data_IF_651623420775
#
_entry.id   IF_651623420775
#
_cell.length_a   1.000
_cell.length_b   1.000
_cell.length_c   1.000
_cell.angle_alpha   90.00
_cell.angle_beta   90.00
_cell.angle_gamma   90.00
#
_symmetry.space_group_name_H-M   'P 1'
#
loop_
_entity.id
_entity.type
_entity.pdbx_description
1 polymer ?
#
# COMPACT_ATOMS: atom_id res chain seq x y z
N UNK A 1 -15.71 -4.31 4.57
CA UNK A 1 -15.54 -2.65 4.08
C UNK A 1 -14.44 -2.39 4.77
N UNK A 2 -13.79 -1.31 4.66
CA UNK A 2 -11.69 -1.27 4.81
C UNK A 2 -11.28 -1.60 4.06
N UNK A 3 -11.47 -2.16 2.59
CA UNK A 3 -10.71 -2.17 1.25
C UNK A 3 -10.83 -1.32 0.45
N UNK A 4 -10.15 -1.72 -0.83
CA UNK A 4 -10.17 -0.84 -2.43
C UNK A 4 -11.44 -1.97 -2.92
N UNK A 5 -12.25 -1.31 -3.74
CA UNK A 5 -12.90 -2.25 -4.84
C UNK A 5 -14.71 -2.87 -3.85
N UNK A 6 -14.96 -4.47 -4.24
CA UNK A 6 -16.31 -5.02 -4.02
C UNK A 6 -15.77 -6.77 -3.50
N UNK A 7 -15.42 -7.14 -2.77
CA UNK A 7 -15.34 -8.05 -2.29
C UNK A 7 -16.41 -8.74 -0.86
N UNK A 8 -16.63 -10.33 -1.14
CA UNK A 8 -17.62 -10.82 -0.14
C UNK A 8 -16.98 -12.10 0.24
N UNK A 9 -17.27 -12.32 1.30
CA UNK A 9 -16.40 -13.37 1.92
C UNK A 9 -17.47 -14.13 2.62
N UNK A 10 -17.71 -15.53 2.61
CA UNK A 10 -18.86 -16.11 3.10
C UNK A 10 -17.87 -17.27 4.03
N UNK A 11 -17.93 -17.94 4.89
CA UNK A 11 -17.62 -18.68 5.74
C UNK A 11 -18.29 -19.89 6.78
N UNK A 12 -18.02 -21.25 6.81
CA UNK A 12 -19.15 -21.84 7.20
C UNK A 12 -17.82 -22.53 8.39
N UNK A 13 -18.86 -22.24 9.82
CA UNK A 13 -18.13 -22.71 10.69
C UNK A 13 -18.39 -23.93 11.56
N UNK A 14 -17.83 -24.92 12.30
CA UNK A 14 -18.31 -25.97 12.92
C UNK A 14 -18.85 -25.34 14.34
N UNK A 15 -19.07 -26.65 15.15
CA UNK A 15 -19.80 -26.09 16.47
C UNK A 15 -19.19 -25.69 17.77
N UNK A 16 -17.87 -25.55 17.35
CA UNK A 16 -17.05 -24.71 17.75
C UNK A 16 -16.43 -23.25 17.32
N UNK A 17 -17.19 -22.79 16.48
CA UNK A 17 -17.08 -21.52 16.10
C UNK A 17 -15.76 -21.43 15.39
N UNK A 18 -15.43 -22.45 14.69
CA UNK A 18 -14.17 -22.28 13.79
C UNK A 18 -14.34 -22.62 12.56
N UNK A 19 -13.57 -21.68 11.55
CA UNK A 19 -13.79 -21.44 10.24
C UNK A 19 -13.59 -22.94 9.54
N UNK A 20 -14.15 -23.50 8.65
CA UNK A 20 -13.73 -24.93 8.43
C UNK A 20 -14.18 -24.55 6.72
N UNK A 21 -14.42 -23.62 6.20
CA UNK A 21 -14.50 -23.18 4.90
C UNK A 21 -15.00 -21.87 4.89
N UNK A 22 -13.51 -21.31 3.62
CA UNK A 22 -14.07 -20.09 3.52
C UNK A 22 -14.01 -19.87 2.29
N UNK A 23 -14.78 -19.22 1.64
CA UNK A 23 -14.96 -18.32 -0.22
C UNK A 23 -14.98 -17.00 -0.25
N UNK A 24 -13.74 -16.91 -1.05
CA UNK A 24 -13.37 -15.26 -1.16
C UNK A 24 -13.98 -15.18 -3.01
N UNK A 25 -14.64 -13.97 -3.19
CA UNK A 25 -15.87 -13.70 -4.35
C UNK A 25 -15.16 -12.08 -4.41
N UNK A 26 -14.85 -11.98 -5.56
CA UNK A 26 -14.26 -10.60 -6.09
C UNK A 26 -15.97 -10.01 -7.30
N UNK A 27 -16.53 -9.32 -6.40
CA UNK A 27 -17.89 -8.69 -6.61
C UNK A 27 -18.05 -7.66 -7.88
N UNK A 28 -16.61 -7.23 -8.35
CA UNK A 28 -16.72 -6.86 -9.71
C UNK A 28 -16.22 -7.02 -10.58
N UNK A 29 -16.34 -6.60 -11.70
CA UNK A 29 -15.04 -6.23 -13.34
C UNK A 29 -15.52 -5.37 -14.09
N UNK A 30 -14.42 -4.48 -14.89
CA UNK A 30 -14.21 -3.50 -15.92
C UNK A 30 -13.91 -3.60 -17.33
N UNK A 31 -12.96 -5.00 -17.38
CA UNK A 31 -12.91 -5.38 -18.22
C UNK A 31 -11.19 -4.69 -19.41
N UNK A 32 -10.53 -3.84 -18.73
CA UNK A 32 -9.15 -3.23 -19.05
C UNK A 32 -8.75 -3.92 -20.28
N UNK A 33 -8.18 -5.52 -19.75
CA UNK A 33 -7.70 -5.81 -20.93
C UNK A 33 -8.33 -6.01 -22.35
N UNK A 34 -9.72 -6.21 -22.28
CA UNK A 34 -10.36 -5.63 -23.55
C UNK A 34 -10.68 -4.49 -24.03
N UNK A 35 -10.92 -3.61 -23.22
CA UNK A 35 -10.57 -1.90 -23.62
C UNK A 35 -9.27 -1.68 -24.20
N UNK A 36 -8.22 -2.04 -24.13
CA UNK A 36 -6.80 -1.85 -23.87
C UNK A 36 -6.27 -2.72 -26.09
N UNK A 37 -7.88 -3.57 -26.03
CA UNK A 37 -7.33 -4.00 -27.76
C UNK A 37 -7.69 -3.01 -28.66
N UNK A 38 -6.67 -3.15 -29.36
CA UNK A 38 -6.58 -1.54 -30.82
C UNK A 38 -5.72 -0.31 -30.18
N UNK A 39 -5.32 -0.11 -29.13
CA UNK A 39 -5.45 0.88 -28.32
C UNK A 39 -3.70 1.36 -28.71
N UNK A 40 -3.24 2.51 -29.02
CA UNK A 40 -1.76 2.77 -29.30
C UNK A 40 -1.36 2.38 -27.86
N UNK A 41 0.20 1.88 -28.23
CA UNK A 41 0.96 1.04 -26.40
C UNK A 41 1.63 2.54 -26.14
N UNK A 42 1.51 3.19 -26.58
CA UNK A 42 1.70 4.69 -26.01
C UNK A 42 0.89 5.34 -24.70
N UNK A 43 -0.16 5.23 -25.16
CA UNK A 43 -1.36 5.62 -24.37
C UNK A 43 -1.91 4.13 -23.22
N UNK A 44 -1.22 3.27 -23.34
CA UNK A 44 -1.53 1.98 -22.60
C UNK A 44 -1.66 2.34 -21.06
N UNK A 45 -0.01 3.01 -20.60
CA UNK A 45 -0.24 3.26 -19.04
C UNK A 45 -1.29 4.18 -18.35
N UNK A 46 -2.22 4.88 -19.60
CA UNK A 46 -2.97 5.75 -18.96
C UNK A 46 -4.68 5.73 -18.28
N UNK A 47 -4.77 4.21 -19.41
CA UNK A 47 -5.71 2.89 -19.43
C UNK A 47 -5.45 2.24 -18.02
N UNK A 48 -4.58 1.65 -18.14
CA UNK A 48 -3.96 1.15 -16.97
C UNK A 48 -4.07 1.67 -15.78
N UNK A 49 -3.57 2.95 -15.52
CA UNK A 49 -3.60 3.59 -14.26
C UNK A 49 -4.75 2.89 -13.35
N UNK A 50 -6.00 3.65 -13.93
CA UNK A 50 -7.47 3.29 -13.85
C UNK A 50 -7.61 2.56 -13.28
N UNK A 51 -7.16 0.85 -13.35
CA UNK A 51 -7.48 0.01 -12.76
C UNK A 51 -7.16 0.33 -11.32
N UNK A 52 -6.37 0.75 -10.60
CA UNK A 52 -6.91 1.15 -9.10
C UNK A 52 -5.91 2.75 -8.61
N UNK A 53 -6.67 3.22 -8.15
CA UNK A 53 -6.56 4.85 -7.40
C UNK A 53 -5.68 4.53 -5.87
N UNK A 54 -5.66 3.36 -5.22
CA UNK A 54 -5.22 2.95 -3.96
C UNK A 54 -3.59 2.95 -4.30
N UNK A 55 -3.54 1.75 -5.10
CA UNK A 55 -1.96 1.67 -5.55
C UNK A 55 -1.74 2.64 -6.90
N UNK A 56 -1.90 3.63 -6.72
CA UNK A 56 -2.23 4.41 -7.97
C UNK A 56 -0.60 4.64 -8.61
N UNK A 57 -0.39 4.50 -9.43
CA UNK A 57 1.28 4.53 -10.68
C UNK A 57 1.76 3.32 -11.03
N UNK A 58 1.54 2.31 -9.87
CA UNK A 58 2.32 1.21 -10.37
C UNK A 58 1.65 0.42 -11.69
N UNK A 59 0.28 0.69 -11.89
CA UNK A 59 -0.09 -0.38 -12.69
C UNK A 59 0.40 0.67 -14.55
N UNK A 60 0.84 1.54 -13.98
CA UNK A 60 1.48 2.86 -15.05
C UNK A 60 3.10 2.54 -15.38
N UNK A 61 3.55 2.37 -14.45
CA UNK A 61 4.17 1.84 -14.17
C UNK A 61 5.34 0.98 -14.70
N UNK A 62 4.23 -0.45 -14.49
CA UNK A 62 4.29 -1.75 -15.01
C UNK A 62 3.65 -1.81 -16.86
N UNK A 63 2.91 -0.81 -16.91
CA UNK A 63 2.58 -0.57 -18.29
C UNK A 63 4.05 -0.04 -19.05
N UNK A 64 4.13 1.00 -19.13
CA UNK A 64 5.80 1.85 -19.68
C UNK A 64 6.79 0.51 -19.16
N UNK A 65 7.19 -0.36 -18.57
CA UNK A 65 7.99 -1.01 -18.75
C UNK A 65 7.84 -2.12 -19.63
N UNK A 66 6.37 -2.91 -19.51
CA UNK A 66 6.04 -3.78 -20.52
C UNK A 66 6.20 -3.46 -22.33
N UNK A 67 5.56 -2.26 -22.09
CA UNK A 67 5.62 -1.63 -23.77
C UNK A 67 7.45 -1.07 -24.10
N UNK A 68 8.21 -0.72 -23.20
CA UNK A 68 9.40 -0.49 -23.19
C UNK A 68 10.36 -2.12 -23.59
N UNK A 69 9.96 -3.10 -22.95
CA UNK A 69 10.94 -4.42 -22.80
C UNK A 69 9.78 -4.84 -24.50
N UNK A 70 8.75 -4.76 -25.21
CA UNK A 70 8.42 -4.91 -26.43
C UNK A 70 9.02 -4.56 -27.45
N UNK A 71 9.37 -3.26 -26.98
CA UNK A 71 9.72 -2.38 -28.29
C UNK A 71 11.18 -2.30 -28.11
N UNK A 72 11.75 -2.69 -27.10
CA UNK A 72 13.34 -2.65 -26.73
C UNK A 72 13.95 -1.44 -26.71
N UNK A 73 13.33 -0.65 -25.36
CA UNK A 73 13.42 0.85 -25.23
C UNK A 73 14.53 1.19 -23.87
N UNK A 74 15.22 1.57 -24.49
CA UNK A 74 16.52 1.57 -22.98
C UNK A 74 16.14 2.95 -22.61
N UNK A 75 15.52 3.41 -21.24
CA UNK A 75 15.55 4.59 -20.80
C UNK A 75 16.38 5.28 -19.80
N UNK A 76 17.06 6.82 -19.59
CA UNK A 76 17.79 7.80 -18.85
C UNK A 76 17.83 6.99 -17.76
N UNK A 77 18.90 7.29 -16.88
CA UNK A 77 19.22 6.63 -15.37
C UNK A 77 18.07 7.97 -14.82
N UNK A 78 18.40 9.04 -15.12
CA UNK A 78 17.17 9.94 -14.06
C UNK A 78 15.79 9.65 -14.32
N UNK A 79 15.41 9.16 -15.50
CA UNK A 79 14.32 8.88 -15.67
C UNK A 79 13.64 7.19 -14.78
N UNK A 80 14.60 6.12 -15.03
CA UNK A 80 14.65 5.27 -13.87
C UNK A 80 14.54 5.54 -12.29
N UNK A 81 15.16 6.91 -11.71
CA UNK A 81 15.36 7.23 -10.34
C UNK A 81 14.35 7.45 -10.61
N UNK A 82 13.30 8.59 -10.98
CA UNK A 82 12.05 8.98 -10.62
C UNK A 82 11.27 8.39 -10.87
N UNK A 83 11.08 7.24 -11.52
CA UNK A 83 10.05 6.03 -11.39
C UNK A 83 10.09 5.48 -10.26
N UNK A 84 12.08 4.88 -9.67
CA UNK A 84 11.37 4.20 -8.42
C UNK A 84 11.39 5.18 -7.27
N UNK A 85 11.40 6.70 -6.86
CA UNK A 85 11.07 7.38 -6.09
C UNK A 85 9.78 7.18 -6.56
N UNK A 86 8.96 7.74 -7.60
CA UNK A 86 7.40 7.25 -7.58
C UNK A 86 6.84 6.13 -6.58
N UNK A 87 7.39 4.85 -7.24
CA UNK A 87 7.08 3.58 -6.98
C UNK A 87 6.99 3.67 -5.26
N UNK A 88 8.96 4.02 -4.70
CA UNK A 88 8.78 3.78 -3.58
C UNK A 88 8.01 5.44 -2.77
N UNK A 89 7.51 6.19 -3.04
CA UNK A 89 6.36 6.92 -2.66
C UNK A 89 5.11 6.82 -2.52
N UNK A 90 4.49 5.69 -3.57
CA UNK A 90 3.56 5.14 -3.21
C UNK A 90 3.60 3.98 -2.24
N UNK A 91 4.19 2.98 -1.76
CA UNK A 91 4.79 2.18 -0.66
C UNK A 91 4.64 3.03 0.49
N UNK A 92 5.02 4.01 0.61
CA UNK A 92 5.16 4.57 2.06
C UNK A 92 3.90 4.53 2.15
N UNK A 93 3.46 6.05 0.92
CA UNK A 93 1.60 6.44 1.25
C UNK A 93 0.88 5.25 1.18
N UNK A 94 0.76 4.21 0.08
CA UNK A 94 -0.34 3.10 0.70
C UNK A 94 -0.38 2.17 2.34
N UNK A 95 0.86 1.99 2.63
CA UNK A 95 1.16 1.20 3.83
C UNK A 95 1.23 2.42 4.87
N UNK A 96 1.61 3.34 5.03
CA UNK A 96 0.46 4.10 6.08
C UNK A 96 -1.19 4.24 5.91
N UNK A 97 -1.32 4.99 5.10
CA UNK A 97 -2.88 4.72 4.83
C UNK A 97 -3.99 3.36 5.03
N UNK A 98 -3.04 2.00 4.83
CA UNK A 98 -3.67 1.24 5.06
C UNK A 98 -3.24 0.33 6.31
N UNK A 99 -2.42 0.93 7.10
CA UNK A 99 -2.30 0.77 8.72
C UNK A 99 -3.17 1.44 9.34
N UNK A 100 -2.86 2.65 9.39
CA UNK A 100 -4.27 3.48 9.77
C UNK A 100 -5.86 3.06 9.37
N UNK A 101 -6.14 4.01 8.20
CA UNK A 101 -7.10 4.11 7.74
C UNK A 101 -8.05 2.74 7.37
N UNK A 102 -7.47 1.56 7.17
CA UNK A 102 -8.13 0.39 6.56
C UNK A 102 -7.98 -0.67 7.85
N UNK A 103 -6.92 -0.52 8.61
CA UNK A 103 -6.61 -2.12 9.34
C UNK A 103 -6.47 -1.83 10.88
N UNK A 104 -6.03 -0.25 10.96
CA UNK A 104 -6.20 -0.23 12.63
C UNK A 104 -7.22 -0.11 13.67
N UNK A 105 -8.34 0.04 12.65
CA UNK A 105 -9.89 -0.23 13.54
C UNK A 105 -10.02 -1.53 14.02
N UNK A 106 -9.11 -2.72 12.96
CA UNK A 106 -9.42 -4.06 14.06
C UNK A 106 -8.72 -4.18 15.21
N UNK A 107 -8.11 -3.89 15.25
CA UNK A 107 -6.98 -3.28 16.43
C UNK A 107 -7.44 -2.86 17.98
N UNK A 108 -7.97 -1.45 17.50
CA UNK A 108 -7.68 -0.22 18.24
C UNK A 108 -9.52 -0.21 18.52
N UNK A 109 -10.04 -0.16 19.70
CA UNK A 109 -11.44 0.25 20.11
C UNK A 109 -11.28 1.69 20.47
N UNK A 110 -11.90 2.93 19.22
CA UNK A 110 -12.27 4.48 19.52
C UNK A 110 -12.73 4.64 20.61
N UNK A 111 -13.56 4.09 21.13
CA UNK A 111 -14.70 3.95 22.28
C UNK A 111 -14.21 3.97 23.58
N UNK A 112 -13.41 2.71 23.63
CA UNK A 112 -12.34 2.59 24.55
C UNK A 112 -11.24 3.92 25.58
N UNK A 113 -10.64 4.23 23.73
CA UNK A 113 -9.91 5.36 23.97
C UNK A 113 -10.48 6.72 25.26
N UNK A 114 -11.72 6.77 24.93
CA UNK A 114 -12.90 7.90 25.87
C UNK A 114 -12.33 7.66 27.86
N UNK A 115 -11.61 6.74 27.96
CA UNK A 115 -11.49 6.41 29.33
C UNK A 115 -9.98 6.44 29.53
N UNK A 116 -9.70 7.21 28.95
CA UNK A 116 -8.20 6.67 28.31
C UNK A 116 -7.33 7.53 29.79
N UNK A 117 -6.57 7.83 30.73
CA UNK A 117 -5.42 9.05 31.11
C UNK A 117 -4.70 9.58 30.49
N UNK A 118 -4.97 10.62 30.02
CA UNK A 118 -3.78 11.42 29.02
C UNK A 118 -2.34 11.72 29.24
N UNK A 119 -2.21 11.69 30.68
CA UNK A 119 -1.27 11.92 31.71
C UNK A 119 -0.40 10.12 31.12
N UNK A 120 -1.39 9.23 31.41
CA UNK A 120 -0.72 7.50 31.37
C UNK A 120 -0.45 7.34 29.53
N UNK A 121 -1.35 7.97 28.72
CA UNK A 121 -1.38 8.48 27.16
C UNK A 121 0.08 8.72 27.11
N UNK A 122 0.16 9.95 27.68
CA UNK A 122 1.15 10.30 27.37
C UNK A 122 2.92 10.24 27.91
N UNK A 123 2.76 8.89 28.91
CA UNK A 123 3.98 8.44 29.14
C UNK A 123 4.26 6.87 28.03
N UNK A 124 2.84 6.34 27.86
CA UNK A 124 3.35 5.54 26.99
C UNK A 124 3.71 6.06 25.95
N UNK A 125 3.51 6.75 24.77
CA UNK A 125 3.76 7.57 23.88
C UNK A 125 5.10 7.89 23.85
N UNK A 126 5.68 8.47 24.88
CA UNK A 126 6.93 8.99 25.16
C UNK A 126 8.10 7.34 25.33
N UNK A 127 7.58 6.65 25.95
CA UNK A 127 8.33 5.19 25.93
C UNK A 127 8.86 4.28 25.20
N UNK A 128 8.13 4.77 24.08
CA UNK A 128 7.95 4.44 22.89
C UNK A 128 8.33 4.83 21.50
N UNK A 129 8.82 6.28 21.49
CA UNK A 129 9.28 7.32 20.67
C UNK A 129 9.88 8.37 21.15
N UNK A 130 9.96 9.55 20.41
CA UNK A 130 10.39 10.75 20.35
C UNK A 130 9.67 11.57 19.64
N UNK A 131 8.65 11.09 19.05
CA UNK A 131 7.38 11.88 18.74
C UNK A 131 7.19 13.59 19.02
N UNK A 132 7.39 13.93 18.84
CA UNK A 132 7.06 15.55 19.65
C UNK A 132 5.82 15.60 20.21
N UNK A 133 4.40 15.47 19.55
CA UNK A 133 3.38 15.22 19.65
C UNK A 133 2.44 14.47 20.77
N UNK A 134 3.70 14.76 22.15
CA UNK A 134 3.16 13.28 22.87
C UNK A 134 2.77 14.06 24.45
N UNK A 135 2.30 15.61 24.55
CA UNK A 135 1.87 16.03 25.87
C UNK A 135 1.08 15.48 26.36
N UNK A 136 0.51 15.58 27.51
CA UNK A 136 -0.39 15.42 28.23
C UNK A 136 -2.11 16.35 27.83
N UNK A 137 -1.70 17.56 27.52
CA UNK A 137 -2.76 18.28 27.40
C UNK A 137 -2.73 17.97 25.41
N UNK A 138 -1.99 17.67 24.85
CA UNK A 138 -2.57 17.22 23.48
C UNK A 138 -3.37 15.97 23.14
N UNK A 139 -2.86 14.56 24.23
CA UNK A 139 -4.14 13.71 24.10
C UNK A 139 -5.07 14.06 24.87
N UNK A 140 -5.56 14.64 26.19
CA UNK A 140 -6.48 15.32 26.50
C UNK A 140 -7.48 15.92 25.44
N UNK A 141 -6.70 16.71 24.24
CA UNK A 141 -7.88 17.68 23.47
C UNK A 141 -8.59 17.00 22.37
N UNK A 142 -7.28 15.75 22.10
CA UNK A 142 -7.98 14.82 21.32
C UNK A 142 -8.65 13.80 21.84
N UNK A 143 -8.74 13.64 22.94
CA UNK A 143 -10.06 12.62 23.84
C UNK A 143 -11.17 13.37 24.08
N UNK A 144 -10.85 14.93 23.95
CA UNK A 144 -12.22 16.01 23.80
C UNK A 144 -13.14 16.34 23.01
N UNK A 145 -12.28 15.91 22.03
CA UNK A 145 -12.47 15.81 20.53
C UNK A 145 -13.18 14.78 20.20
N UNK A 146 -12.72 13.55 20.23
CA UNK A 146 -13.90 12.18 20.41
C UNK A 146 -14.45 11.90 21.20
N UNK A 147 -14.25 12.55 22.44
CA UNK A 147 -15.91 12.12 23.23
C UNK A 147 -16.98 13.42 22.78
N UNK A 148 -16.90 14.99 22.23
CA UNK A 148 -17.74 15.57 21.59
C UNK A 148 -18.74 14.79 20.63
N UNK A 149 -17.54 14.13 19.62
CA UNK A 149 -17.68 13.73 18.33
C UNK A 149 -18.74 12.20 18.31
N UNK A 150 -18.43 11.60 20.17
CA UNK A 150 -19.53 10.42 20.17
C UNK A 150 -20.47 11.10 20.60
N UNK A 151 -20.90 12.36 21.93
CA UNK A 151 -21.88 12.39 22.16
C UNK A 151 -23.12 13.33 21.15
N UNK A 152 -22.27 13.20 20.52
CA UNK A 152 -23.23 14.07 19.12
C UNK A 152 -24.32 12.95 18.73
N UNK A 153 -24.14 11.56 18.98
CA UNK A 153 -24.67 10.46 18.39
C UNK A 153 -24.22 10.16 16.85
N UNK A 154 -23.74 11.37 16.05
CA UNK A 154 -23.51 11.10 15.08
C UNK A 154 -21.68 10.34 14.55
N UNK A 155 -21.85 9.22 14.53
CA UNK A 155 -20.58 8.72 15.13
C UNK A 155 -20.00 8.29 13.57
N UNK A 156 -20.32 8.49 12.27
CA UNK A 156 -19.89 8.67 10.85
C UNK A 156 -19.35 7.06 10.51
N UNK A 157 -17.74 7.33 10.79
CA UNK A 157 -17.26 6.34 10.11
C UNK A 157 -17.11 5.24 11.69
N UNK A 158 -17.46 5.33 12.21
CA UNK A 158 -17.55 4.50 13.58
C UNK A 158 -18.62 4.03 13.81
N UNK A 159 -19.98 4.28 13.02
CA UNK A 159 -21.19 3.83 13.62
C UNK A 159 -20.97 2.04 13.16
N UNK A 160 -22.36 1.83 14.27
CA UNK A 160 -21.76 0.36 14.18
C UNK A 160 -20.45 -0.24 14.28
N UNK A 161 -19.46 -0.15 14.34
CA UNK A 161 -18.09 -1.03 14.90
C UNK A 161 -18.65 -1.70 15.68
N UNK A 162 -16.82 -2.71 16.24
CA UNK A 162 -17.32 -3.52 16.98
C UNK A 162 -16.87 -3.50 18.54
N UNK A 163 -16.95 -2.14 18.96
CA UNK A 163 -16.11 -1.35 19.59
C UNK A 163 -17.25 -2.44 21.02
N UNK A 164 -15.91 -2.55 22.10
CA UNK A 164 -16.21 -3.55 23.67
C UNK A 164 -15.78 -4.90 22.75
N UNK A 165 -15.68 -5.50 21.73
CA UNK A 165 -15.44 -6.65 21.46
C UNK A 165 -14.47 -7.37 22.46
N UNK A 166 -14.52 -8.49 22.64
CA UNK A 166 -13.31 -9.32 23.53
C UNK A 166 -12.28 -9.49 23.06
N UNK A 167 -12.36 -9.55 21.75
CA UNK A 167 -11.05 -9.39 20.80
C UNK A 167 -10.38 -8.37 20.76
N UNK A 168 -10.48 -6.92 21.20
CA UNK A 168 -9.87 -5.93 21.39
C UNK A 168 -9.10 -6.24 22.89
N UNK A 169 -7.77 -5.94 22.93
CA UNK A 169 -7.16 -6.44 23.59
C UNK A 169 -6.06 -4.40 23.95
N UNK A 170 -5.84 -3.75 23.27
CA UNK A 170 -5.51 -2.87 23.88
C UNK A 170 -6.12 -1.99 25.50
N UNK A 171 -5.33 -1.45 26.28
CA UNK A 171 -5.84 -0.56 27.00
C UNK A 171 -6.26 0.73 26.42
N UNK A 172 -6.98 1.40 27.09
CA UNK A 172 -7.91 3.01 26.97
C UNK A 172 -6.23 3.75 26.54
N UNK A 173 -5.38 4.02 27.13
CA UNK A 173 -3.99 4.46 26.87
C UNK A 173 -3.40 4.37 25.51
N UNK A 174 -3.39 3.60 25.08
CA UNK A 174 -2.48 2.38 24.22
C UNK A 174 -4.06 2.41 22.76
N UNK A 175 -5.00 2.48 23.18
CA UNK A 175 -6.12 3.26 21.93
C UNK A 175 -6.69 4.49 21.61
N UNK A 176 -6.27 5.76 23.06
CA UNK A 176 -5.94 6.55 22.13
C UNK A 176 -4.64 7.64 21.94
N UNK A 177 -3.76 6.68 22.46
CA UNK A 177 -2.43 6.99 21.44
C UNK A 177 -2.84 6.59 19.87
N UNK A 178 -3.15 5.21 19.37
CA UNK A 178 -3.53 5.23 18.28
C UNK A 178 -4.30 5.65 17.19
N UNK A 179 -5.44 6.24 18.87
CA UNK A 179 -6.62 6.97 17.31
C UNK A 179 -6.34 8.04 17.22
N UNK A 180 -4.82 8.52 18.47
CA UNK A 180 -4.41 10.29 17.82
C UNK A 180 -3.55 9.76 16.51
N UNK A 181 -2.75 9.31 16.41
CA UNK A 181 -1.77 8.91 15.69
C UNK A 181 -2.49 8.60 14.34
N UNK A 182 -3.68 7.62 14.55
CA UNK A 182 -4.50 7.92 13.02
C UNK A 182 -5.05 8.83 12.72
N UNK A 183 -5.62 9.85 13.79
CA UNK A 183 -6.09 11.32 12.44
C UNK A 183 -4.50 12.19 12.43
N UNK A 184 -3.44 11.79 12.93
CA UNK A 184 -1.89 12.66 12.29
C UNK A 184 -1.74 12.09 11.20
N UNK A 185 -1.87 10.44 11.08
CA UNK A 185 -1.74 9.72 9.96
C UNK A 185 -2.77 10.79 8.33
N UNK A 186 -4.19 10.44 8.94
CA UNK A 186 -4.80 11.07 8.01
C UNK A 186 -4.34 12.66 7.49
N UNK A 187 -3.83 13.43 8.17
CA UNK A 187 -3.09 14.73 7.95
C UNK A 187 -1.66 14.76 7.43
N UNK A 188 -1.09 13.93 7.67
CA UNK A 188 0.50 13.95 6.73
C UNK A 188 0.30 13.01 5.43
N UNK A 189 -0.29 11.86 5.41
CA UNK A 189 -0.63 11.37 3.97
C UNK A 189 -0.77 12.11 2.66
N UNK A 190 -1.15 13.68 2.65
CA UNK A 190 -1.55 14.38 1.73
C UNK A 190 0.12 14.98 1.16
N UNK A 191 0.67 14.63 2.48
CA UNK A 191 1.94 15.69 2.05
C UNK A 191 2.70 14.54 1.29
N UNK A 192 3.11 13.32 1.96
CA UNK A 192 3.43 11.93 0.88
C UNK A 192 3.33 12.48 -0.79
N UNK A 193 2.61 12.35 -1.21
CA UNK A 193 1.96 12.54 -2.46
C UNK A 193 2.37 13.88 -3.09
N UNK A 194 2.80 14.14 -2.89
CA UNK A 194 3.80 15.83 -3.27
C UNK A 194 4.40 15.49 -4.05
N UNK A 195 4.98 14.48 -3.61
CA UNK A 195 6.65 13.60 -4.93
C UNK A 195 5.49 13.30 -6.07
N UNK A 196 4.96 12.75 -6.27
CA UNK A 196 4.16 12.14 -7.41
C UNK A 196 2.83 13.45 -8.05
N UNK A 197 2.99 14.79 -7.67
CA UNK A 197 2.33 15.81 -7.79
C UNK A 197 3.58 16.44 -8.86
N UNK A 198 4.73 16.28 -7.87
CA UNK A 198 6.26 17.58 -8.98
C UNK A 198 6.94 16.08 -10.36
N UNK A 199 6.53 15.25 -10.11
CA UNK A 199 7.18 14.74 -11.40
C UNK A 199 6.22 14.26 -12.12
N UNK A 200 4.68 13.83 -11.86
CA UNK A 200 3.72 13.15 -12.39
C UNK A 200 2.62 14.17 -12.65
N UNK A 201 2.69 15.44 -12.02
CA UNK A 201 1.60 16.64 -12.24
C UNK A 201 0.58 16.74 -11.69
N UNK A 202 0.41 15.33 -10.89
CA UNK A 202 -1.03 14.96 -9.99
C UNK A 202 -1.03 13.68 -9.24
N UNK A 203 -1.33 13.74 -7.87
CA UNK A 203 -1.96 12.39 -7.10
C UNK A 203 -3.34 12.06 -7.03
N UNK A 204 -3.95 11.63 -7.10
CA UNK A 204 -4.17 9.89 -7.66
C UNK A 204 -3.82 10.54 -9.48
N UNK A 205 -3.26 9.09 -9.66
CA UNK A 205 -3.20 9.11 -10.97
C UNK A 205 -1.62 10.17 -11.81
N UNK A 206 -0.84 10.51 -11.24
CA UNK A 206 0.20 10.73 -12.20
C UNK A 206 0.32 10.52 -13.42
N UNK A 207 1.05 11.28 -14.49
CA UNK A 207 1.14 11.15 -15.38
C UNK A 207 2.83 10.08 -15.93
N UNK A 208 2.97 9.41 -16.86
CA UNK A 208 4.16 8.66 -16.93
C UNK A 208 4.03 8.97 -18.78
N UNK A 209 5.79 8.14 -18.92
CA UNK A 209 5.85 8.30 -20.48
C UNK A 209 6.64 7.03 -20.99
N UNK A 210 6.07 6.33 -21.82
CA UNK A 210 6.93 5.52 -22.64
C UNK A 210 8.32 5.63 -23.17
N UNK A 211 9.57 5.52 -23.18
CA UNK A 211 10.88 6.01 -22.79
C UNK A 211 11.03 6.82 -21.82
N UNK A 212 10.60 6.87 -20.67
CA UNK A 212 10.86 7.66 -19.54
C UNK A 212 10.17 8.49 -18.59
N UNK A 213 10.24 9.59 -18.34
CA UNK A 213 9.22 10.71 -17.55
C UNK A 213 9.31 12.08 -18.41
N UNK A 214 8.15 12.71 -18.35
CA UNK A 214 7.40 13.57 -18.57
C UNK A 214 8.22 14.59 -18.21
N UNK A 215 8.60 14.65 -16.85
CA UNK A 215 9.45 16.21 -16.04
C UNK A 215 10.57 16.14 -16.49
N UNK A 216 10.86 16.96 -17.41
CA UNK A 216 12.35 17.71 -18.00
C UNK A 216 12.94 18.67 -16.81
N UNK A 217 13.86 17.97 -16.94
CA UNK A 217 15.22 18.91 -15.57
C UNK A 217 15.85 19.87 -16.60
N UNK A 218 15.89 21.00 -15.56
CA UNK A 218 16.90 21.70 -15.81
C UNK A 218 16.75 22.87 -14.39
N UNK A 219 18.08 22.75 -14.08
CA UNK A 219 18.64 23.00 -12.95
C UNK A 219 19.19 24.48 -12.63
N UNK A 220 20.05 24.84 -13.76
CA UNK A 220 20.67 25.80 -13.84
C UNK A 220 20.63 27.17 -15.17
N UNK A 221 20.11 26.33 -16.12
CA UNK A 221 20.00 27.28 -17.25
C UNK A 221 18.53 28.37 -17.17
N UNK A 222 18.66 28.99 -17.96
CA UNK A 222 17.73 30.12 -18.57
C UNK A 222 16.20 29.29 -18.83
N UNK A 223 15.18 29.60 -17.99
CA UNK A 223 13.99 28.79 -18.25
C UNK A 223 13.89 27.56 -17.36
N UNK A 224 14.70 27.32 -16.68
CA UNK A 224 14.68 26.46 -15.40
C UNK A 224 13.18 26.30 -14.27
N UNK A 225 12.16 27.72 -14.39
CA UNK A 225 10.91 27.89 -14.07
C UNK A 225 10.31 26.83 -14.49
N UNK A 226 10.32 26.42 -16.01
CA UNK A 226 9.35 25.73 -16.19
C UNK A 226 9.36 24.19 -16.39
N UNK A 227 10.68 23.71 -15.53
CA UNK A 227 11.36 22.44 -15.58
C UNK A 227 11.30 21.80 -13.95
N UNK A 228 11.81 20.40 -13.10
CA UNK A 228 12.62 20.35 -12.74
C UNK A 228 13.86 20.34 -12.46
N UNK A 229 13.60 21.85 -11.11
CA UNK A 229 14.60 22.74 -10.48
C UNK A 229 14.97 22.47 -9.07
N UNK A 230 16.00 22.81 -8.61
CA UNK A 230 16.90 22.46 -7.53
C UNK A 230 15.93 23.17 -6.51
N UNK A 231 14.90 24.32 -6.37
CA UNK A 231 13.65 24.41 -5.74
C UNK A 231 12.28 23.09 -5.65
N UNK A 232 12.16 23.10 -6.67
CA UNK A 232 11.38 21.42 -7.25
C UNK A 232 12.24 20.19 -5.79
N UNK A 233 13.21 19.99 -6.31
CA UNK A 233 14.23 19.06 -5.89
C UNK A 233 14.60 19.04 -4.44
N UNK A 234 14.58 20.12 -3.67
CA UNK A 234 14.50 20.99 -2.08
C UNK A 234 13.07 20.40 -1.75
N UNK A 235 12.07 20.72 -2.32
CA UNK A 235 10.55 19.91 -1.94
C UNK A 235 10.49 18.84 -1.70
N UNK A 236 11.14 17.79 -2.94
CA UNK A 236 11.05 16.51 -2.92
C UNK A 236 11.84 15.68 -1.69
N UNK A 237 13.12 16.38 -1.83
CA UNK A 237 13.81 15.87 -0.16
C UNK A 237 13.46 16.14 1.25
N UNK A 238 12.66 17.31 1.08
CA UNK A 238 12.15 17.83 2.31
C UNK A 238 10.88 16.37 2.75
N UNK A 239 10.02 16.22 1.55
CA UNK A 239 9.48 15.31 1.71
C UNK A 239 9.67 14.12 2.00
N UNK A 240 11.05 13.58 1.54
CA UNK A 240 11.19 12.22 1.78
C UNK A 240 11.59 11.89 3.49
N UNK A 241 12.66 13.17 3.93
CA UNK A 241 12.48 13.37 5.63
C UNK A 241 11.45 13.50 6.35
N UNK A 242 10.66 14.12 5.85
CA UNK A 242 9.28 14.07 6.78
C UNK A 242 8.63 12.94 6.71
N UNK A 243 8.86 12.03 5.81
CA UNK A 243 8.33 10.67 5.52
C UNK A 243 9.11 9.45 6.50
N UNK A 244 10.23 9.12 6.09
CA UNK A 244 11.25 8.99 7.27
C UNK A 244 10.79 9.71 9.03
N UNK A 245 10.96 10.44 9.40
CA UNK A 245 10.35 10.74 10.62
C UNK A 245 8.95 10.25 10.78
N UNK A 246 7.88 9.92 10.20
CA UNK A 246 6.41 10.12 10.50
C UNK A 246 6.91 8.53 10.71
N UNK A 247 7.22 7.56 9.74
CA UNK A 247 7.76 6.37 9.55
C UNK A 247 7.82 5.74 10.58
N UNK A 248 9.46 6.33 11.33
CA UNK A 248 10.31 5.38 12.06
C UNK A 248 9.57 6.29 13.40
N UNK A 249 9.38 7.40 13.63
CA UNK A 249 8.72 7.78 15.15
C UNK A 249 7.16 7.64 15.28
N UNK A 250 6.34 7.23 14.27
CA UNK A 250 4.84 6.88 15.11
C UNK A 250 4.49 5.56 14.48
N UNK A 251 4.71 5.42 12.71
CA UNK A 251 4.55 4.32 12.16
C UNK A 251 4.83 2.99 12.74
N UNK A 252 5.88 2.90 12.60
CA UNK A 252 6.87 1.41 13.28
C UNK A 252 6.54 1.31 15.05
N UNK A 253 6.99 2.56 15.30
CA UNK A 253 6.56 2.65 17.31
C UNK A 253 5.40 2.00 17.07
N UNK A 254 3.95 2.21 16.84
CA UNK A 254 2.66 2.29 16.80
C UNK A 254 2.29 0.60 16.57
N UNK A 255 2.72 -0.17 15.22
CA UNK A 255 2.82 -1.10 14.51
C UNK A 255 3.40 -2.27 15.91
N UNK A 256 4.66 -1.50 16.21
CA UNK A 256 5.16 -2.72 17.15
C UNK A 256 4.41 -2.75 18.63
N UNK A 257 4.33 -1.74 19.13
CA UNK A 257 3.35 -1.31 20.36
C UNK A 257 2.35 -2.13 20.36
N UNK A 258 1.27 -1.59 19.58
CA UNK A 258 0.01 -2.77 19.21
C UNK A 258 0.54 -4.03 19.06
N UNK A 259 1.33 -4.74 17.96
CA UNK A 259 0.94 -5.88 18.08
C UNK A 259 2.08 -6.78 19.18
N UNK A 260 2.29 -5.76 20.80
CA UNK A 260 3.09 -6.32 21.97
C UNK A 260 1.79 -6.75 22.66
N UNK A 261 0.45 -6.32 22.53
CA UNK A 261 -0.88 -6.63 23.16
C UNK A 261 -1.61 -7.87 22.05
N UNK A 262 -1.23 -8.08 21.19
CA UNK A 262 -1.45 -9.15 20.25
C UNK A 262 -0.93 -10.13 19.75
N UNK A 263 0.45 -11.02 20.88
CA UNK A 263 0.96 -11.81 20.23
C UNK A 263 0.90 -13.32 20.28
N UNK A 264 -1.09 -13.52 20.42
CA UNK A 264 -1.58 -14.86 20.76
C UNK A 264 -2.14 -14.60 19.02
N UNK A 265 -1.88 -13.62 18.29
CA UNK A 265 -2.87 -14.04 17.37
C UNK A 265 -2.11 -14.21 15.91
N UNK A 266 -1.91 -15.57 16.03
CA UNK A 266 -1.32 -17.02 15.27
C UNK A 266 -2.38 -17.14 14.39
N UNK A 267 -3.15 -16.07 14.10
CA UNK A 267 -4.58 -16.86 13.11
C UNK A 267 -4.03 -16.22 11.97
N UNK A 268 -4.73 -17.16 10.92
CA UNK A 268 -4.29 -16.74 9.18
C UNK A 268 -3.00 -16.56 8.78
N UNK A 269 -2.48 -17.69 8.97
CA UNK A 269 -1.17 -18.01 8.54
C UNK A 269 -1.00 -18.28 7.20
N UNK A 270 -2.19 -19.43 6.83
CA UNK A 270 -2.61 -20.19 5.44
C UNK A 270 -1.36 -20.33 4.59
N UNK A 271 -1.47 -19.85 3.57
CA UNK A 271 -0.23 -20.18 2.46
C UNK A 271 1.40 -19.16 2.86
N UNK A 272 1.32 -18.51 3.92
CA UNK A 272 2.77 -17.67 3.95
C UNK A 272 3.78 -18.16 4.73
N UNK A 273 3.66 -19.94 5.53
CA UNK A 273 4.52 -20.95 5.94
C UNK A 273 4.64 -21.62 4.95
N UNK A 274 4.05 -21.75 3.41
CA UNK A 274 4.10 -22.69 2.45
C UNK A 274 4.56 -22.25 0.67
N UNK A 275 3.72 -21.05 0.22
CA UNK A 275 4.38 -20.64 -0.84
C UNK A 275 4.37 -19.44 -0.95
N UNK A 276 5.18 -18.50 -0.63
CA UNK A 276 5.22 -17.00 -1.09
C UNK A 276 6.07 -16.77 -2.74
N UNK A 277 5.60 -15.50 -3.17
CA UNK A 277 6.63 -15.05 -4.40
C UNK A 277 6.63 -13.94 -4.27
N UNK A 278 7.81 -12.94 -4.58
CA UNK A 278 8.14 -11.66 -5.54
C UNK A 278 8.50 -11.98 -6.61
N UNK A 279 8.29 -11.11 -7.65
CA UNK A 279 9.21 -10.68 -8.89
C UNK A 279 9.91 -9.67 -8.72
N UNK A 280 10.27 -8.89 -7.79
CA UNK A 280 11.03 -7.85 -7.87
C UNK A 280 10.88 -7.06 -7.82
N UNK A 281 11.53 -5.52 -7.95
CA UNK A 281 11.12 -4.35 -8.07
C UNK A 281 12.32 -3.19 -7.32
N UNK A 282 12.41 -1.82 -8.13
CA UNK A 282 13.28 -0.71 -8.02
C UNK A 282 14.63 -1.75 -7.93
N UNK A 283 14.82 -1.02 -9.78
CA UNK A 283 15.97 -1.50 -10.07
C UNK A 283 17.22 -0.18 -9.99
N UNK A 284 18.16 -0.48 -9.28
CA UNK A 284 19.14 0.61 -8.82
C UNK A 284 19.99 1.02 -10.05
N UNK A 285 19.87 -0.12 -11.51
CA UNK A 285 20.74 0.61 -12.84
C UNK A 285 19.27 0.25 -13.69
N UNK A 286 19.57 1.19 -14.65
CA UNK A 286 18.35 2.05 -15.42
C UNK A 286 18.43 0.67 -16.88
N UNK A 287 17.14 -0.08 -17.08
CA UNK A 287 17.18 -1.23 -17.82
C UNK A 287 17.76 -2.70 -17.41
N UNK A 288 18.30 -2.59 -16.11
CA UNK A 288 18.72 -3.99 -15.73
C UNK A 288 17.72 -4.15 -14.97
N UNK A 289 17.04 -5.40 -15.20
CA UNK A 289 15.72 -5.92 -14.44
C UNK A 289 16.80 -7.18 -13.85
N UNK A 290 18.07 -7.48 -13.86
CA UNK A 290 18.36 -8.72 -13.20
C UNK A 290 18.18 -8.76 -11.26
N UNK A 291 18.40 -9.68 -11.39
CA UNK A 291 18.22 -10.08 -9.32
C UNK A 291 19.31 -9.20 -8.78
N UNK A 292 20.20 -8.61 -9.41
CA UNK A 292 21.36 -8.26 -8.79
C UNK A 292 21.28 -6.54 -8.94
N UNK A 293 20.49 -6.19 -9.85
CA UNK A 293 19.96 -4.69 -10.06
C UNK A 293 18.77 -4.70 -9.34
N UNK A 294 17.71 -5.36 -8.85
CA UNK A 294 16.62 -5.48 -8.18
C UNK A 294 16.77 -4.97 -6.59
N UNK A 295 16.07 -3.90 -6.19
CA UNK A 295 16.53 -3.85 -4.34
C UNK A 295 15.50 -4.49 -3.66
N UNK A 296 14.37 -4.67 -4.10
CA UNK A 296 13.23 -5.58 -4.27
C UNK A 296 13.91 -7.40 -4.35
N UNK A 297 13.82 -8.11 -3.61
CA UNK A 297 14.34 -9.28 -4.10
C UNK A 297 13.10 -9.93 -4.47
N UNK A 298 14.22 -10.94 -5.94
CA UNK A 298 13.01 -11.54 -6.82
C UNK A 298 13.09 -13.11 -6.38
N UNK A 299 12.26 -13.91 -6.29
CA UNK A 299 12.10 -15.49 -5.87
C UNK A 299 10.76 -15.90 -5.62
N UNK A 300 10.79 -17.43 -5.31
CA UNK A 300 9.58 -17.64 -5.22
C UNK A 300 10.09 -19.32 -4.23
N UNK A 301 9.69 -19.45 -2.63
CA UNK A 301 9.38 -20.42 -2.17
C UNK A 301 8.44 -21.01 -2.56
N UNK A 302 8.18 -22.43 -2.16
CA UNK A 302 7.38 -23.59 -2.73
C UNK A 302 7.47 -24.66 -1.14
N UNK A 303 6.16 -25.23 -1.33
CA UNK A 303 5.99 -26.34 -0.14
C UNK A 303 6.95 -26.25 0.87
N UNK A 304 7.20 -24.89 1.58
CA UNK A 304 7.79 -24.10 2.58
C UNK A 304 9.11 -24.70 2.74
N UNK A 305 10.24 -25.00 1.66
CA UNK A 305 11.32 -25.20 1.57
C UNK A 305 12.39 -23.57 1.33
N UNK A 306 12.25 -23.56 2.58
CA UNK A 306 13.02 -22.21 3.02
C UNK A 306 14.72 -22.46 2.52
N UNK A 307 15.07 -23.28 2.17
CA UNK A 307 16.55 -23.74 1.67
C UNK A 307 16.75 -23.68 0.12
N UNK A 308 16.06 -23.30 -0.29
CA UNK A 308 15.38 -23.33 -1.97
C UNK A 308 14.73 -22.18 -2.47
N UNK A 309 15.44 -21.30 -2.83
CA UNK A 309 14.58 -19.88 -3.46
C UNK A 309 14.79 -20.74 -5.10
N UNK A 310 13.13 -20.93 -5.73
CA UNK A 310 12.96 -20.94 -7.01
C UNK A 310 12.86 -19.24 -7.81
N UNK A 311 13.70 -19.26 -8.58
CA UNK A 311 13.69 -18.33 -9.78
C UNK A 311 12.47 -18.11 -10.69
N UNK A 312 12.03 -16.51 -10.68
CA UNK A 312 10.74 -16.77 -11.63
C UNK A 312 11.58 -16.27 -12.97
N UNK A 313 10.80 -17.04 -14.14
CA UNK A 313 10.89 -16.20 -15.12
C UNK A 313 9.40 -16.03 -16.06
N UNK A 314 8.55 -15.04 -16.14
CA UNK A 314 8.06 -14.26 -16.54
C UNK A 314 7.64 -14.59 -18.39
N UNK A 315 8.27 -15.43 -18.76
CA UNK A 315 8.45 -15.66 -20.38
C UNK A 315 8.13 -17.12 -20.85
N UNK A 316 8.32 -17.97 -19.71
CA UNK A 316 8.10 -19.36 -19.05
C UNK A 316 6.78 -19.72 -19.43
N UNK A 317 5.97 -20.64 -20.03
CA UNK A 317 4.55 -20.50 -20.23
C UNK A 317 4.19 -21.64 -19.45
N UNK A 318 5.08 -22.37 -18.79
CA UNK A 318 5.16 -23.40 -17.61
C UNK A 318 4.67 -22.95 -16.04
N UNK A 319 5.17 -21.67 -15.96
CA UNK A 319 4.99 -20.66 -14.67
C UNK A 319 3.77 -20.44 -14.47
N UNK A 320 4.08 -18.60 -15.10
CA UNK A 320 3.10 -17.91 -14.48
C UNK A 320 1.96 -18.58 -14.98
N UNK A 321 0.26 -18.80 -14.73
CA UNK A 321 -0.75 -19.51 -15.22
C UNK A 321 -1.99 -19.00 -14.47
N UNK A 322 -3.41 -18.75 -15.39
CA UNK A 322 -4.31 -18.31 -14.51
C UNK A 322 -5.30 -18.83 -15.11
N UNK A 323 -5.76 -19.79 -13.81
CA UNK A 323 -7.51 -21.06 -14.26
C UNK A 323 -8.52 -20.18 -13.86
N UNK A 324 -9.27 -20.45 -15.07
CA UNK A 324 -11.19 -19.92 -14.77
C UNK A 324 -12.14 -20.72 -14.21
N UNK A 325 -11.64 -21.85 -13.96
CA UNK A 325 -12.56 -23.14 -13.76
C UNK A 325 -13.76 -22.39 -11.85
N UNK A 326 -13.23 -22.17 -11.36
CA UNK A 326 -14.51 -20.95 -10.60
C UNK A 326 -14.31 -19.28 -10.12
N UNK A 327 -14.10 -19.36 -11.56
CA UNK A 327 -14.50 -17.85 -12.15
C UNK A 327 -15.35 -17.69 -13.27
N UNK A 328 -15.56 -16.44 -12.92
CA UNK A 328 -17.11 -15.69 -14.11
C UNK A 328 -16.08 -15.26 -15.71
N UNK A 329 -15.43 -16.55 -16.13
CA UNK A 329 -14.74 -16.18 -17.33
C UNK A 329 -15.15 -17.62 -18.00
N UNK A 330 -14.51 -17.76 -19.40
CA UNK A 330 -14.65 -19.21 -19.99
C UNK A 330 -13.12 -18.83 -20.97
N UNK A 331 -12.76 -20.30 -21.05
CA UNK A 331 -11.76 -20.82 -21.66
C UNK A 331 -12.02 -21.62 -22.82
N UNK A 332 -11.13 -21.59 -23.65
CA UNK A 332 -11.66 -23.25 -25.03
C UNK A 332 -11.38 -24.32 -24.01
N UNK A 333 -10.78 -24.62 -23.09
CA UNK A 333 -10.49 -25.41 -21.86
C UNK A 333 -10.70 -25.34 -20.61
N UNK A 334 -11.76 -25.00 -20.18
CA UNK A 334 -11.55 -24.58 -18.57
C UNK A 334 -10.68 -25.29 -17.47
N UNK A 335 -10.43 -26.71 -17.90
CA UNK A 335 -9.32 -27.34 -16.80
C UNK A 335 -8.19 -27.09 -17.06
N UNK A 336 -7.09 -25.92 -17.86
CA UNK A 336 -6.01 -25.97 -17.83
C UNK A 336 -6.52 -24.27 -18.01
N UNK A 337 -4.86 -24.01 -17.21
CA UNK A 337 -4.44 -22.53 -16.96
C UNK A 337 -3.84 -22.15 -18.45
N UNK A 338 -3.75 -20.58 -18.41
CA UNK A 338 -3.38 -19.90 -19.65
C UNK A 338 -2.04 -19.15 -18.90
N UNK A 339 -0.91 -19.25 -19.90
CA UNK A 339 0.00 -18.04 -19.17
C UNK A 339 -0.67 -17.11 -19.47
N UNK A 340 -0.41 -15.47 -19.19
CA UNK A 340 -0.91 -14.37 -19.62
C UNK A 340 -0.70 -13.75 -21.13
N UNK A 341 0.49 -14.48 -22.18
CA UNK A 341 0.19 -14.36 -23.15
C UNK A 341 -0.97 -14.77 -23.88
N UNK A 342 -1.42 -16.08 -23.74
CA UNK A 342 -2.65 -16.75 -24.04
C UNK A 342 -3.35 -16.48 -23.75
N UNK A 343 -3.99 -15.81 -22.41
CA UNK A 343 -5.06 -15.51 -21.68
C UNK A 343 -6.19 -14.51 -22.41
#
# INVERSE_FOLDING_TARGET
TRIEGHMRVEVNLDESNVIRNAVSTGTMWRGLEVILKGRDPRDAWAFTERICGVCTGTHALTSVRAVEDALKIDIPENANSIRNIMQLTLQVHDHLVHFYHLHALDWVDVVSALKADPKATSALAQSISNWPNSSPGYFRDIQNRLKKFVESGQLGPFMNGYWGNPAYKLPPEANLMAVTHYLEALDFQKEIVKIHTIFGGKNPHPNWLVGGMPCAINVHDTGAVGAINMERLNQVSYIIDRCIEFVDQVYVPDLTAIASFYKDWLHGGGISSLSVMSYGDIPDRANDYSASSLLLPRGAIINGDLSKIHEIDLRDPDQVQEFVTHSWYSYPDETKGLHPWDG
#
